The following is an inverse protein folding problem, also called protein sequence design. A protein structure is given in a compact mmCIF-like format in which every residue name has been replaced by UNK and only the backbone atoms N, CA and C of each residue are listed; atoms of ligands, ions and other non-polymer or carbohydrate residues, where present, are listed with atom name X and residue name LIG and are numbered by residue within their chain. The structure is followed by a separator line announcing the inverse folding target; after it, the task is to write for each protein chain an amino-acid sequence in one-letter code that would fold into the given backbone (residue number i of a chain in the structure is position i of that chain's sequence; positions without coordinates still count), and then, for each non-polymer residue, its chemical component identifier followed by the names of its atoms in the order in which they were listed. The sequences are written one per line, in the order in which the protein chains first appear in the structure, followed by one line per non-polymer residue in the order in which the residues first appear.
data_IF_312067387187
#
_entry.id   IF_312067387187
#
_cell.length_a   1.000
_cell.length_b   1.000
_cell.length_c   1.000
_cell.angle_alpha   90.00
_cell.angle_beta   90.00
_cell.angle_gamma   90.00
#
_symmetry.space_group_name_H-M   'P 1'
#
loop_
_entity.id
_entity.type
_entity.pdbx_description
1 polymer ?
#
# COMPACT_ATOMS: atom_id res chain seq x y z
N UNK A 1 -5.70 17.86 -3.11
CA UNK A 1 -5.08 16.91 -1.56
C UNK A 1 -4.31 15.51 -2.67
N UNK A 2 -2.53 15.08 -2.04
CA UNK A 2 -2.04 13.98 -2.49
C UNK A 2 -2.17 13.07 -1.65
N UNK A 3 -2.26 12.10 -2.03
CA UNK A 3 -2.26 10.45 -1.02
C UNK A 3 -0.73 10.32 -0.77
N UNK A 4 -0.97 10.88 0.80
CA UNK A 4 0.58 10.41 1.74
C UNK A 4 0.59 9.27 1.89
N UNK A 5 2.04 8.66 1.95
CA UNK A 5 2.57 7.68 2.35
C UNK A 5 1.61 6.99 3.81
N UNK A 6 1.41 8.18 4.56
CA UNK A 6 0.56 7.69 6.19
C UNK A 6 -0.89 7.15 5.61
N UNK A 7 -1.23 8.12 4.75
CA UNK A 7 -2.56 7.21 4.69
C UNK A 7 -2.44 5.76 3.79
N UNK A 8 -1.64 5.59 2.76
CA UNK A 8 -1.68 4.34 2.15
C UNK A 8 -0.94 3.28 3.30
N UNK A 9 0.14 3.33 4.61
CA UNK A 9 0.04 2.86 5.45
C UNK A 9 -0.63 2.54 6.24
N UNK A 10 -1.67 3.55 6.61
CA UNK A 10 -3.45 3.29 7.65
C UNK A 10 -4.17 2.41 6.65
N UNK A 11 -4.34 2.49 5.18
CA UNK A 11 -4.97 1.53 4.55
C UNK A 11 -4.89 0.25 4.56
N UNK A 12 -3.40 0.13 4.18
CA UNK A 12 -3.14 -1.96 3.92
C UNK A 12 -2.35 -1.63 5.44
N UNK A 13 -2.46 -0.99 6.57
CA UNK A 13 -2.23 -2.25 7.86
C UNK A 13 -3.16 -2.91 8.09
N UNK A 14 -4.46 -3.12 7.64
CA UNK A 14 -5.37 -4.14 8.00
C UNK A 14 -4.87 -5.74 7.45
N UNK A 15 -4.38 -5.23 6.60
CA UNK A 15 -4.28 -6.78 6.09
C UNK A 15 -3.10 -7.42 5.77
N UNK A 16 -1.83 -6.66 6.62
CA UNK A 16 -0.98 -7.80 7.23
C UNK A 16 0.22 -6.24 7.29
N UNK A 17 1.48 -6.91 8.29
CA UNK A 17 2.71 -6.08 8.84
C UNK A 17 3.26 -5.78 6.99
N UNK A 18 3.62 -4.36 6.98
CA UNK A 18 4.22 -3.60 6.05
C UNK A 18 6.11 -3.53 6.01
N UNK A 19 6.70 -4.63 5.18
CA UNK A 19 8.13 -3.75 5.23
C UNK A 19 8.06 -2.38 5.03
N UNK A 20 8.00 -2.00 3.85
CA UNK A 20 8.07 -0.48 3.06
C UNK A 20 6.98 0.21 2.44
N UNK A 21 6.89 0.97 2.27
CA UNK A 21 5.58 1.96 1.79
C UNK A 21 6.49 3.32 0.99
N UNK A 22 6.43 2.94 -0.29
CA UNK A 22 6.74 4.30 -1.26
C UNK A 22 5.97 5.10 -1.98
N UNK A 23 6.03 6.15 -2.03
CA UNK A 23 5.03 7.07 -2.69
C UNK A 23 5.60 7.86 -4.23
N UNK A 24 5.19 7.71 -5.09
CA UNK A 24 5.90 8.29 -6.68
C UNK A 24 5.39 9.58 -6.09
N UNK A 25 6.13 10.54 -6.08
CA UNK A 25 5.74 12.27 -6.03
C UNK A 25 5.74 12.60 -7.62
N UNK A 26 6.32 12.09 -8.76
CA UNK A 26 6.13 12.29 -10.70
C UNK A 26 6.59 10.59 -10.67
N UNK A 27 5.45 10.83 -11.68
CA UNK A 27 3.73 11.08 -11.76
C UNK A 27 3.13 10.85 -10.42
N UNK A 28 2.05 11.57 -10.21
CA UNK A 28 1.68 12.11 -8.97
C UNK A 28 0.31 10.99 -9.07
N UNK A 29 0.33 9.75 -8.70
CA UNK A 29 -0.57 8.42 -8.74
C UNK A 29 -0.08 7.36 -8.39
N UNK A 30 1.18 7.08 -7.93
CA UNK A 30 1.80 5.91 -7.99
C UNK A 30 2.07 5.56 -7.01
N UNK A 31 2.19 4.70 -6.37
CA UNK A 31 2.76 4.01 -5.00
C UNK A 31 3.25 2.48 -4.96
N UNK A 32 4.11 2.15 -4.14
CA UNK A 32 4.63 0.70 -4.33
C UNK A 32 4.72 0.51 -2.54
N UNK A 33 4.00 -0.93 -2.32
CA UNK A 33 3.63 -1.33 -1.04
C UNK A 33 4.43 -2.37 -0.87
N UNK A 34 5.33 -2.93 0.33
CA UNK A 34 6.18 -4.26 -0.03
C UNK A 34 5.24 -5.19 1.48
N UNK A 35 4.68 -5.85 0.92
CA UNK A 35 4.45 -6.63 2.44
C UNK A 35 5.04 -7.78 3.01
N UNK A 36 5.49 -8.00 4.16
CA UNK A 36 6.16 -8.62 4.62
C UNK A 36 6.38 -10.37 4.63
N UNK A 37 4.60 -10.81 4.21
CA UNK A 37 4.22 -12.14 3.61
C UNK A 37 3.24 -11.83 2.23
N UNK A 38 3.69 -12.64 1.39
CA UNK A 38 3.43 -12.41 -0.13
C UNK A 38 1.48 -12.65 -0.05
N UNK A 39 0.90 -13.42 1.09
CA UNK A 39 -0.39 -13.91 0.94
C UNK A 39 -0.73 -12.55 1.38
N UNK A 40 -0.63 -11.51 2.72
CA UNK A 40 -1.25 -10.23 2.72
C UNK A 40 -1.22 -9.12 2.03
N UNK A 41 -0.64 -9.04 1.08
CA UNK A 41 -0.43 -8.36 -0.68
C UNK A 41 -1.57 -9.13 -1.33
N UNK A 42 -1.78 -10.52 -1.45
CA UNK A 42 -2.66 -11.38 -2.40
C UNK A 42 -4.35 -10.74 -2.01
N UNK A 43 -4.28 -11.05 -0.57
CA UNK A 43 -5.76 -9.93 0.40
C UNK A 43 -5.91 -9.08 -0.21
N UNK A 44 -4.77 -8.14 0.34
CA UNK A 44 -5.02 -6.70 -0.04
C UNK A 44 -5.57 -6.42 -1.16
N UNK A 45 -4.71 -6.65 -2.52
CA UNK A 45 -4.88 -7.14 -3.75
C UNK A 45 -6.82 -7.46 -4.36
N UNK A 46 -6.65 -8.65 -3.84
CA UNK A 46 -8.03 -8.83 -3.77
C UNK A 46 -9.30 -8.19 -2.76
N UNK A 47 -9.07 -7.56 -2.00
CA UNK A 47 -9.97 -6.63 -0.94
C UNK A 47 -10.09 -5.35 -2.01
N UNK A 48 -9.26 -4.57 -2.08
CA UNK A 48 -8.91 -3.49 -2.83
C UNK A 48 -9.59 -3.31 -4.06
N UNK A 49 -8.80 -4.06 -5.14
CA UNK A 49 -9.17 -4.44 -6.58
C UNK A 49 -10.70 -4.59 -6.78
N UNK A 50 -11.44 -3.50 -7.16
CA UNK A 50 -12.76 -3.29 -7.39
C UNK A 50 -13.33 -2.65 -8.72
#
# INVERSE_FOLDING_TARGET
IGVSRRQIEKLFRPYGPLNEVWVASNPPCFAFINFRHRADGERALKELDG
#
